data_IF_996423731792
#
_entry.id   IF_996423731792
#
_cell.length_a   1.000
_cell.length_b   1.000
_cell.length_c   1.000
_cell.angle_alpha   90.00
_cell.angle_beta   90.00
_cell.angle_gamma   90.00
#
_symmetry.space_group_name_H-M   'P 1'
#
loop_
_entity.id
_entity.type
_entity.pdbx_description
1 polymer ?
#
# COMPACT_ATOMS: atom_id res chain seq x y z
N UNK A 1 0.38 1.36 -15.13
CA UNK A 1 1.38 1.09 -13.98
C UNK A 1 0.65 1.17 -12.47
N UNK A 2 0.82 0.52 -12.03
CA UNK A 2 0.24 0.10 -10.46
C UNK A 2 1.02 1.18 -9.19
N UNK A 3 0.06 2.30 -8.75
CA UNK A 3 1.16 3.28 -8.10
C UNK A 3 0.82 2.82 -6.66
N UNK A 4 2.29 2.30 -6.19
CA UNK A 4 2.25 2.11 -4.92
C UNK A 4 2.07 3.39 -3.31
N UNK A 5 2.18 4.82 -3.83
CA UNK A 5 2.28 5.72 -3.59
C UNK A 5 1.27 6.35 -3.86
N UNK A 6 0.12 6.84 -2.61
CA UNK A 6 -1.10 7.45 -2.52
C UNK A 6 -1.37 8.58 -1.64
N UNK A 7 -2.13 9.44 -2.31
CA UNK A 7 -2.62 10.55 -1.25
C UNK A 7 -2.33 12.04 -2.00
N UNK A 8 -1.88 13.16 -1.02
CA UNK A 8 -2.15 13.40 -0.08
C UNK A 8 -3.32 12.95 0.76
N UNK A 9 -3.87 12.54 1.67
CA UNK A 9 -4.44 11.48 2.75
C UNK A 9 -4.40 12.59 4.05
N UNK A 10 -6.28 12.80 4.47
CA UNK A 10 -6.08 14.01 5.31
C UNK A 10 -6.04 13.26 6.73
N UNK A 11 -4.65 13.91 7.62
CA UNK A 11 -3.97 13.00 8.52
C UNK A 11 -4.96 13.68 10.33
N UNK A 12 -5.39 13.44 10.94
CA UNK A 12 -5.71 13.88 12.49
C UNK A 12 -4.99 14.14 12.92
N UNK A 13 -3.88 13.77 13.40
CA UNK A 13 -2.30 14.13 13.52
C UNK A 13 -1.53 14.78 13.02
N UNK A 14 -1.31 14.71 11.50
CA UNK A 14 0.04 15.50 11.13
C UNK A 14 -0.38 16.29 10.19
N UNK A 15 -2.30 16.66 10.11
CA UNK A 15 -2.81 17.36 8.79
C UNK A 15 -2.62 16.53 7.31
N UNK A 16 -1.85 16.05 7.10
CA UNK A 16 -1.52 15.35 5.93
C UNK A 16 -0.78 14.46 5.81
N UNK A 17 -0.77 13.16 5.03
CA UNK A 17 -0.12 11.97 5.03
C UNK A 17 0.13 11.91 3.61
N UNK A 18 1.16 10.72 3.25
CA UNK A 18 0.70 10.23 2.01
C UNK A 18 1.21 8.64 2.19
N UNK A 19 -0.12 7.63 1.83
CA UNK A 19 0.15 6.21 2.20
C UNK A 19 0.98 5.40 1.42
N UNK A 20 1.28 4.25 1.70
CA UNK A 20 2.55 3.46 0.69
C UNK A 20 1.34 2.07 0.99
N UNK A 21 1.15 1.23 -0.16
CA UNK A 21 0.15 0.11 -0.20
C UNK A 21 1.63 -1.12 -0.99
N UNK A 22 2.06 -1.70 0.04
CA UNK A 22 2.87 -2.82 -0.98
C UNK A 22 2.47 -4.34 -0.64
N UNK A 23 1.01 -4.09 -0.41
CA UNK A 23 0.49 -5.61 -0.16
C UNK A 23 -0.51 -6.04 -1.67
N UNK A 24 -0.01 -6.74 -2.54
CA UNK A 24 -1.06 -6.90 -3.29
C UNK A 24 -2.03 -7.33 -3.03
N UNK A 25 -3.32 -7.23 -3.69
CA UNK A 25 -4.71 -7.65 -3.68
C UNK A 25 -5.11 -8.83 -2.83
N UNK A 26 -5.46 -8.64 -2.18
CA UNK A 26 -6.29 -10.16 -1.03
C UNK A 26 -4.79 -11.58 -0.73
N UNK A 27 -3.92 -10.86 -0.31
CA UNK A 27 -2.87 -11.34 0.27
C UNK A 27 -3.02 -11.27 1.28
N UNK A 28 -2.68 -12.22 2.11
CA UNK A 28 -3.19 -12.29 3.79
C UNK A 28 -2.97 -13.30 3.96
N UNK A 29 -2.18 -13.61 5.41
CA UNK A 29 -2.22 -14.62 5.99
C UNK A 29 -3.12 -15.10 7.03
N UNK A 30 -4.63 -14.56 6.36
CA UNK A 30 -5.80 -15.11 7.21
C UNK A 30 -6.84 -15.38 6.30
N UNK A 31 -7.90 -15.72 6.37
CA UNK A 31 -9.15 -16.36 5.50
C UNK A 31 -10.53 -15.82 6.51
N UNK A 32 -10.77 -14.72 6.77
CA UNK A 32 -11.78 -14.13 7.55
C UNK A 32 -13.14 -14.66 6.54
N UNK A 33 -13.70 -14.87 7.23
CA UNK A 33 -15.65 -14.91 6.67
C UNK A 33 -15.96 -13.90 6.51
N UNK A 34 -15.81 -12.56 7.10
CA UNK A 34 -16.18 -10.96 7.58
C UNK A 34 -15.30 -10.20 7.07
N UNK A 35 -14.49 -10.71 6.34
CA UNK A 35 -13.17 -9.83 5.46
C UNK A 35 -14.14 -8.70 4.43
N UNK A 36 -14.54 -7.50 4.61
CA UNK A 36 -14.81 -6.34 4.08
C UNK A 36 -14.54 -6.16 2.86
N UNK A 37 -12.71 -6.40 2.23
CA UNK A 37 -12.21 -6.90 0.90
C UNK A 37 -12.68 -7.93 0.16
N UNK A 38 -13.72 -9.43 0.62
CA UNK A 38 -13.73 -9.97 0.04
C UNK A 38 -13.40 -11.15 0.73
N UNK A 39 -13.03 -12.35 -0.50
CA UNK A 39 -12.71 -14.01 -0.04
C UNK A 39 -11.17 -13.77 -0.15
N UNK A 40 -10.49 -14.29 0.35
CA UNK A 40 -9.03 -14.53 0.23
C UNK A 40 -8.53 -15.21 -1.07
N UNK A 41 -7.97 -14.37 -1.82
CA UNK A 41 -7.21 -15.11 -2.81
C UNK A 41 -6.00 -15.35 -3.07
N UNK A 42 -4.91 -14.74 -2.18
CA UNK A 42 -3.53 -15.45 -1.53
C UNK A 42 -3.45 -15.98 0.05
N UNK A 43 -3.55 -16.58 0.60
CA UNK A 43 -3.44 -17.05 2.26
C UNK A 43 -2.01 -17.76 2.06
N UNK A 44 -1.29 -16.84 2.72
CA UNK A 44 0.74 -17.08 2.83
C UNK A 44 0.52 -15.86 4.19
N UNK A 45 1.73 -16.98 4.77
CA UNK A 45 3.02 -16.26 5.93
C UNK A 45 4.29 -16.29 5.13
N UNK A 46 4.41 -16.29 4.08
CA UNK A 46 5.59 -16.02 3.43
C UNK A 46 5.96 -14.38 3.27
N UNK A 47 7.29 -14.19 3.39
CA UNK A 47 7.64 -13.19 3.70
C UNK A 47 8.30 -12.64 2.28
N UNK A 48 8.19 -12.00 1.56
CA UNK A 48 9.38 -11.76 0.60
C UNK A 48 8.98 -10.66 -0.17
N UNK A 49 9.89 -9.95 -1.13
CA UNK A 49 9.44 -8.63 -1.05
C UNK A 49 8.34 -8.40 -2.62
N UNK A 50 7.37 -7.92 -2.01
CA UNK A 50 6.49 -7.62 -3.29
C UNK A 50 6.07 -6.60 -3.86
N UNK A 51 7.06 -5.85 -4.33
CA UNK A 51 6.71 -4.41 -4.97
C UNK A 51 8.55 -4.27 -4.47
N UNK A 52 9.08 -3.92 -5.82
CA UNK A 52 10.38 -3.39 -5.97
C UNK A 52 10.62 -2.09 -5.22
N UNK A 53 11.52 -1.68 -4.37
CA UNK A 53 12.11 -1.00 -3.17
C UNK A 53 12.34 0.34 -4.33
N UNK A 54 12.85 0.21 -5.50
CA UNK A 54 13.36 1.45 -6.09
C UNK A 54 11.90 1.90 -7.06
N UNK A 55 11.11 1.56 -7.50
CA UNK A 55 9.77 1.71 -7.71
C UNK A 55 8.97 2.79 -6.62
N UNK A 56 9.03 2.29 -5.57
CA UNK A 56 8.52 2.87 -4.23
C UNK A 56 9.17 4.66 -4.34
N UNK A 57 10.34 4.21 -3.70
CA UNK A 57 11.01 5.58 -3.81
C UNK A 57 11.10 6.64 -4.89
N UNK A 58 11.16 6.15 -6.16
CA UNK A 58 10.71 6.92 -7.47
C UNK A 58 9.02 7.30 -7.38
N UNK A 59 8.34 6.70 -7.01
CA UNK A 59 7.29 7.28 -6.87
C UNK A 59 6.57 8.45 -5.45
N UNK A 60 8.02 7.91 -4.20
CA UNK A 60 7.78 8.90 -3.43
C UNK A 60 8.24 10.36 -3.32
N UNK A 61 9.60 10.51 -4.51
CA UNK A 61 10.37 11.47 -4.91
C UNK A 61 9.37 12.07 -5.64
N UNK A 62 8.79 11.70 -6.65
CA UNK A 62 7.45 12.71 -7.64
C UNK A 62 6.24 12.83 -6.87
N UNK A 63 5.53 12.19 -5.54
CA UNK A 63 4.70 12.29 -4.78
C UNK A 63 5.46 14.08 -4.05
N UNK A 64 6.58 14.19 -3.47
CA UNK A 64 7.29 15.11 -2.82
C UNK A 64 7.23 16.13 -3.27
N UNK A 65 7.66 16.22 -4.77
CA UNK A 65 8.14 17.17 -5.43
C UNK A 65 6.51 17.87 -5.70
N UNK A 66 5.53 17.85 -5.62
CA UNK A 66 4.03 18.56 -5.84
C UNK A 66 3.65 18.97 -4.69
N UNK A 67 4.53 18.50 -4.28
CA UNK A 67 4.59 19.87 -2.64
C UNK A 67 3.03 19.24 -1.51
N UNK A 68 2.90 18.02 -2.15
CA UNK A 68 1.54 17.40 -1.81
C UNK A 68 1.03 17.56 0.04
#
# INVERSE_FOLDING_TARGET
MKRHVFGPVPSRRLGRSLGVDLVPFKTCSYDCIYCQLGRTTSKTVERKPWVDLDVVLDQLKEKLNTHP
#
